data_IF_539974370790
#
_entry.id   IF_539974370790
#
_cell.length_a   1.000
_cell.length_b   1.000
_cell.length_c   1.000
_cell.angle_alpha   90.00
_cell.angle_beta   90.00
_cell.angle_gamma   90.00
#
_symmetry.space_group_name_H-M   'P 1'
#
loop_
_entity.id
_entity.type
_entity.pdbx_description
1 polymer ?
#
# COMPACT_ATOMS: atom_id res chain seq x y z
N UNK A 1 -4.06 19.29 14.71
CA UNK A 1 -2.64 19.68 14.17
C UNK A 1 -2.83 20.51 12.80
N UNK A 2 -2.30 21.61 12.54
CA UNK A 2 -2.02 22.45 11.43
C UNK A 2 -1.18 22.05 10.28
N UNK A 3 -1.61 21.95 9.06
CA UNK A 3 -0.08 22.33 7.85
C UNK A 3 -0.21 22.79 7.09
N UNK A 4 0.94 23.19 6.62
CA UNK A 4 0.69 24.69 5.68
C UNK A 4 1.39 23.86 4.21
N UNK A 5 0.68 24.61 3.22
CA UNK A 5 1.43 24.83 1.87
C UNK A 5 1.76 26.19 1.55
N UNK A 6 2.99 26.14 0.47
CA UNK A 6 3.50 27.36 0.50
C UNK A 6 3.06 27.92 -1.17
N UNK A 7 2.74 29.33 -1.50
CA UNK A 7 1.76 29.63 -2.55
C UNK A 7 3.46 30.40 -3.27
N UNK A 8 3.17 30.22 -4.57
CA UNK A 8 4.12 30.95 -5.19
C UNK A 8 4.39 32.37 -5.06
N UNK A 9 3.40 33.04 -4.03
CA UNK A 9 3.74 34.33 -3.99
C UNK A 9 4.51 34.45 -2.57
N UNK A 10 5.14 33.29 -2.23
CA UNK A 10 6.25 33.52 -1.14
C UNK A 10 5.12 32.80 0.09
N UNK A 11 4.07 32.88 0.45
CA UNK A 11 2.96 32.90 1.73
C UNK A 11 2.69 31.22 1.65
N UNK A 12 2.68 31.28 3.12
CA UNK A 12 2.14 29.79 3.92
C UNK A 12 0.61 30.05 4.18
N UNK A 13 -0.38 29.27 3.49
CA UNK A 13 -1.70 28.92 4.08
C UNK A 13 -1.57 27.59 5.44
N UNK A 14 -1.91 28.02 6.11
CA UNK A 14 -2.32 27.03 7.21
C UNK A 14 -3.95 25.98 6.30
N UNK A 15 -3.20 24.71 6.38
CA UNK A 15 -4.34 24.19 5.72
C UNK A 15 -5.03 23.01 6.68
N UNK A 16 -5.95 22.28 7.14
CA UNK A 16 -6.74 21.26 7.92
C UNK A 16 -6.75 20.07 6.63
N UNK A 17 -6.78 18.53 7.57
CA UNK A 17 -6.73 17.50 7.50
C UNK A 17 -8.06 17.29 5.92
N UNK A 18 -9.28 18.34 6.75
CA UNK A 18 -10.10 17.98 5.39
C UNK A 18 -10.18 18.86 3.72
N UNK A 19 -8.86 19.93 3.75
CA UNK A 19 -8.69 20.57 2.76
C UNK A 19 -7.56 19.64 1.98
N UNK A 20 -6.95 18.39 2.49
CA UNK A 20 -6.58 17.68 1.45
C UNK A 20 -6.88 17.12 0.44
N UNK A 21 -6.35 16.92 -0.87
CA UNK A 21 -6.36 16.94 -2.11
C UNK A 21 -8.09 17.54 -2.66
N UNK A 22 -8.04 18.71 -2.24
CA UNK A 22 -8.97 19.89 -2.49
C UNK A 22 -8.03 21.10 -2.95
N UNK A 23 -8.99 22.20 -3.26
CA UNK A 23 -8.25 23.51 -3.34
C UNK A 23 -8.66 24.44 -2.25
N UNK A 24 -7.47 25.44 -1.93
CA UNK A 24 -7.86 26.87 -1.13
C UNK A 24 -7.33 27.67 -1.75
N UNK A 25 -8.06 28.79 -1.67
CA UNK A 25 -7.54 30.68 -2.10
C UNK A 25 -6.27 30.68 -1.36
N UNK A 26 -5.23 31.74 -1.66
CA UNK A 26 -4.26 32.06 -0.73
C UNK A 26 -4.55 34.10 -0.89
N UNK A 27 -4.75 34.45 0.18
CA UNK A 27 -4.65 35.64 0.28
C UNK A 27 -4.07 36.96 -1.04
N UNK A 28 -3.21 35.87 -1.78
CA UNK A 28 -2.91 36.87 -3.08
C UNK A 28 -4.05 36.88 -3.83
N UNK A 29 -5.59 35.86 -3.45
CA UNK A 29 -6.00 35.91 -5.01
C UNK A 29 -6.24 34.57 -5.46
N UNK A 30 -5.21 33.60 -5.75
CA UNK A 30 -4.49 32.52 -6.20
C UNK A 30 -5.44 31.76 -5.58
N UNK A 31 -5.90 30.65 -6.06
CA UNK A 31 -6.24 29.35 -5.82
C UNK A 31 -4.74 28.26 -6.00
N UNK A 32 -4.35 27.60 -5.02
CA UNK A 32 -4.19 26.37 -4.54
C UNK A 32 -4.45 25.21 -4.80
N UNK A 33 -3.83 24.29 -5.17
CA UNK A 33 -4.20 22.71 -5.45
C UNK A 33 -3.07 22.35 -3.75
N UNK A 34 -4.31 21.65 -3.36
CA UNK A 34 -3.80 21.05 -1.90
C UNK A 34 -2.99 19.86 -2.13
N UNK A 35 -2.23 19.16 -2.04
CA UNK A 35 -1.76 17.65 -2.18
C UNK A 35 -2.32 16.90 -1.39
N UNK A 36 -2.20 15.61 -1.40
CA UNK A 36 -2.72 14.73 -0.62
C UNK A 36 -1.74 14.90 1.28
N UNK A 37 -3.02 14.38 2.16
CA UNK A 37 -2.33 14.44 3.37
C UNK A 37 -0.78 13.83 4.21
N UNK A 38 -0.66 12.74 2.62
CA UNK A 38 0.66 12.16 2.94
C UNK A 38 1.72 12.91 2.48
N UNK A 39 1.35 13.56 1.56
CA UNK A 39 2.63 14.39 0.76
C UNK A 39 3.03 15.93 1.28
N UNK A 40 1.93 16.39 1.92
CA UNK A 40 1.55 17.41 2.89
C UNK A 40 1.93 17.17 4.46
N UNK A 41 1.80 15.95 4.73
CA UNK A 41 2.57 15.73 6.18
C UNK A 41 4.25 15.79 5.99
N UNK A 42 4.86 15.20 4.66
CA UNK A 42 6.28 14.88 4.53
C UNK A 42 6.86 16.11 4.17
N UNK A 43 6.21 17.57 3.71
CA UNK A 43 6.52 18.45 3.21
C UNK A 43 6.72 19.67 4.47
N UNK A 44 5.92 19.07 5.82
CA UNK A 44 5.37 19.90 6.73
C UNK A 44 6.99 19.23 8.06
N UNK A 45 7.72 18.31 7.22
CA UNK A 45 8.73 17.40 8.16
C UNK A 45 7.80 16.63 9.28
N UNK A 46 6.93 16.04 9.14
CA UNK A 46 6.04 16.06 10.31
C UNK A 46 6.21 14.11 9.83
N UNK A 47 6.94 13.57 10.96
CA UNK A 47 7.85 12.24 11.39
C UNK A 47 6.60 11.12 11.88
N UNK A 48 5.60 11.95 12.31
CA UNK A 48 4.21 10.72 12.27
C UNK A 48 3.79 10.08 11.25
N UNK A 49 4.91 9.38 10.12
CA UNK A 49 4.54 8.72 9.39
C UNK A 49 4.10 7.00 9.59
N UNK A 50 3.50 6.45 9.48
CA UNK A 50 3.19 4.73 9.70
C UNK A 50 4.36 4.41 9.18
N UNK A 51 4.66 2.84 10.00
CA UNK A 51 5.70 2.65 9.71
C UNK A 51 6.27 2.20 7.95
N UNK A 52 4.59 1.16 7.21
CA UNK A 52 4.01 1.30 5.78
C UNK A 52 4.62 2.21 5.14
N UNK A 53 4.11 3.86 5.71
CA UNK A 53 4.85 4.91 4.58
C UNK A 53 6.00 5.39 4.52
N UNK A 54 6.98 4.95 5.75
CA UNK A 54 8.30 5.03 5.71
C UNK A 54 8.97 4.18 4.95
N UNK A 55 8.65 2.82 4.75
CA UNK A 55 9.11 1.62 4.32
C UNK A 55 8.85 2.15 2.79
N UNK A 56 7.30 2.37 2.35
CA UNK A 56 7.30 3.08 1.06
C UNK A 56 8.31 4.11 0.63
N UNK A 57 8.56 5.05 1.38
CA UNK A 57 9.23 6.25 1.24
C UNK A 57 10.90 5.79 1.05
N UNK A 58 11.72 4.91 1.47
CA UNK A 58 12.43 4.82 1.57
C UNK A 58 13.21 3.76 0.25
N UNK A 59 11.69 3.13 0.09
CA UNK A 59 11.92 2.31 -1.25
C UNK A 59 11.66 2.78 -2.31
N UNK A 60 11.30 4.35 -2.49
CA UNK A 60 11.12 5.05 -3.72
C UNK A 60 11.96 5.68 -3.99
N UNK A 61 13.26 5.65 -3.53
CA UNK A 61 14.50 6.26 -3.45
C UNK A 61 15.25 4.85 -4.14
N UNK A 62 14.99 3.97 -4.26
CA UNK A 62 15.41 2.56 -4.75
C UNK A 62 15.57 1.12 -4.19
N UNK A 63 16.07 0.15 -5.04
CA UNK A 63 16.10 -1.31 -4.17
C UNK A 63 16.90 -0.86 -2.70
N UNK A 64 16.88 -1.82 -2.00
CA UNK A 64 17.11 -2.19 -0.52
C UNK A 64 18.58 -2.73 -0.75
N UNK A 65 19.52 -1.68 -0.99
CA UNK A 65 20.72 -1.72 -0.50
C UNK A 65 21.39 -2.10 -2.45
N UNK A 66 21.92 -0.58 -2.97
CA UNK A 66 22.87 -1.39 -3.99
C UNK A 66 24.18 -2.29 -3.64
N UNK A 67 24.24 -3.43 -4.33
CA UNK A 67 25.18 -3.90 -4.88
C UNK A 67 26.31 -4.47 -3.93
N UNK A 68 25.75 -5.55 -2.89
CA UNK A 68 26.86 -6.27 -1.65
C UNK A 68 26.61 -7.99 -2.56
N UNK A 69 25.06 -8.53 -2.72
CA UNK A 69 24.98 -9.54 -2.73
C UNK A 69 23.21 -9.70 -2.32
N UNK A 70 22.93 -11.32 -2.35
CA UNK A 70 21.77 -11.56 -2.12
C UNK A 70 21.13 -11.12 -0.75
N UNK A 71 20.13 -10.70 -0.57
CA UNK A 71 19.37 -10.25 0.79
C UNK A 71 19.35 -11.65 1.67
N UNK A 72 19.53 -12.65 1.68
CA UNK A 72 19.26 -13.66 2.36
C UNK A 72 20.43 -14.53 2.34
N UNK A 73 21.14 -14.71 1.80
CA UNK A 73 22.47 -15.60 1.93
C UNK A 73 23.51 -14.75 1.76
N UNK A 74 23.87 -13.73 0.86
CA UNK A 74 24.53 -12.83 0.83
C UNK A 74 25.56 -13.18 -0.66
N UNK A 75 25.54 -13.98 -1.33
CA UNK A 75 25.84 -14.44 -2.64
C UNK A 75 25.94 -13.21 -3.50
N UNK A 76 26.79 -13.15 -4.75
CA UNK A 76 27.02 -12.04 -4.85
C UNK A 76 26.45 -12.39 -6.99
N UNK A 77 25.14 -12.50 -6.79
CA UNK A 77 24.61 -13.45 -7.60
C UNK A 77 22.91 -12.89 -7.75
N UNK A 78 22.56 -11.92 -7.38
CA UNK A 78 21.23 -11.11 -6.95
C UNK A 78 20.50 -10.84 -8.27
N UNK A 79 19.32 -10.84 -8.29
CA UNK A 79 18.15 -10.46 -9.16
C UNK A 79 17.66 -9.42 -8.12
N UNK A 80 17.60 -8.04 -9.16
CA UNK A 80 15.99 -7.61 -8.16
C UNK A 80 15.17 -8.22 -8.08
N UNK A 81 14.37 -8.41 -7.00
CA UNK A 81 12.99 -9.00 -6.91
C UNK A 81 11.79 -8.02 -6.31
N UNK A 82 10.64 -7.99 -6.60
CA UNK A 82 10.06 -6.85 -5.93
C UNK A 82 9.30 -8.01 -4.53
N UNK A 83 8.90 -7.44 -3.73
CA UNK A 83 8.62 -7.85 -2.67
C UNK A 83 7.21 -7.19 -2.55
N UNK A 84 6.23 -7.95 -2.43
CA UNK A 84 4.49 -7.44 -2.46
C UNK A 84 4.17 -7.49 -0.88
N UNK A 85 4.21 -6.22 0.49
CA UNK A 85 3.27 -6.70 1.33
C UNK A 85 1.95 -6.28 1.33
N UNK A 86 1.11 -7.16 1.54
CA UNK A 86 -0.06 -6.95 1.95
C UNK A 86 -0.62 -6.80 3.17
N UNK A 87 -0.84 -5.68 3.76
CA UNK A 87 -1.30 -5.71 5.31
C UNK A 87 -2.36 -5.46 5.61
N UNK A 88 -3.07 -4.91 4.83
CA UNK A 88 -4.86 -5.14 5.26
C UNK A 88 -5.22 -4.71 4.09
N UNK A 89 -6.57 -6.27 3.92
CA UNK A 89 -7.20 -5.95 3.11
C UNK A 89 -8.55 -5.43 3.66
N UNK A 90 -9.38 -4.55 2.24
CA UNK A 90 -10.81 -4.12 2.52
C UNK A 90 -11.31 -5.43 2.73
N UNK A 91 -12.61 -5.04 4.34
CA UNK A 91 -12.97 -5.78 4.22
C UNK A 91 -14.98 -5.30 3.84
N UNK A 92 -14.82 -6.36 2.57
CA UNK A 92 -16.14 -6.13 2.06
C UNK A 92 -17.28 -6.80 2.42
N UNK A 93 -17.79 -6.21 3.66
CA UNK A 93 -19.28 -6.17 4.14
C UNK A 93 -20.12 -6.50 2.76
N UNK A 94 -20.41 -7.51 2.14
CA UNK A 94 -21.80 -7.54 1.25
C UNK A 94 -22.56 -7.56 2.88
N UNK A 95 -23.77 -6.73 2.49
CA UNK A 95 -25.04 -7.07 3.40
C UNK A 95 -25.35 -8.07 2.53
N UNK A 96 -25.11 -9.18 2.88
CA UNK A 96 -26.17 -10.06 2.36
C UNK A 96 -27.86 -10.19 2.97
N UNK A 97 -28.90 -9.55 2.02
CA UNK A 97 -30.12 -9.43 2.32
C UNK A 97 -30.28 -10.93 1.62
N UNK A 98 -30.80 -11.75 3.23
CA UNK A 98 -31.17 -12.90 3.33
C UNK A 98 -32.89 -13.02 2.28
N UNK A 99 -33.61 -11.62 1.85
CA UNK A 99 -34.77 -11.46 1.09
C UNK A 99 -34.04 -12.04 -0.18
N UNK A 100 -32.67 -11.29 -0.60
CA UNK A 100 -32.36 -11.48 -2.20
C UNK A 100 -31.93 -12.98 -2.84
N UNK A 101 -31.38 -13.44 -1.27
CA UNK A 101 -30.85 -14.70 -1.52
C UNK A 101 -32.39 -15.79 -1.38
N UNK A 102 -33.69 -15.80 -1.06
CA UNK A 102 -34.80 -15.88 -0.71
C UNK A 102 -35.18 -16.31 -2.20
N UNK A 103 -35.34 -15.24 -2.76
CA UNK A 103 -36.15 -14.98 -3.73
C UNK A 103 -35.24 -15.59 -5.57
N UNK A 104 -34.23 -15.80 -5.38
CA UNK A 104 -32.95 -16.42 -5.98
C UNK A 104 -33.43 -17.82 -5.71
N UNK A 105 -33.98 -18.03 -5.00
CA UNK A 105 -34.13 -19.74 -4.35
C UNK A 105 -35.78 -20.05 -5.27
N UNK A 106 -36.70 -18.96 -4.58
CA UNK A 106 -38.15 -19.12 -5.18
C UNK A 106 -38.26 -18.81 -6.71
N UNK A 107 -37.58 -18.01 -7.66
CA UNK A 107 -37.68 -17.82 -8.84
C UNK A 107 -36.55 -18.00 -9.53
N UNK A 108 -35.83 -18.89 -9.20
CA UNK A 108 -34.77 -19.49 -10.33
C UNK A 108 -34.11 -18.74 -10.99
N UNK A 109 -34.01 -18.71 -12.57
CA UNK A 109 -33.34 -17.88 -13.53
C UNK A 109 -33.79 -16.54 -13.34
N UNK A 110 -34.93 -16.16 -12.89
CA UNK A 110 -35.37 -14.34 -12.82
C UNK A 110 -34.47 -13.85 -11.64
N UNK A 111 -34.54 -14.31 -10.35
CA UNK A 111 -33.93 -13.90 -9.44
C UNK A 111 -32.42 -14.19 -9.43
N UNK A 112 -31.96 -14.69 -10.17
CA UNK A 112 -30.37 -14.76 -10.81
C UNK A 112 -30.39 -13.59 -11.48
N UNK A 113 -31.17 -12.95 -12.65
CA UNK A 113 -30.67 -11.61 -13.47
C UNK A 113 -30.62 -10.55 -12.45
N UNK A 114 -31.57 -10.60 -11.66
CA UNK A 114 -31.89 -9.27 -10.36
C UNK A 114 -30.47 -9.33 -9.57
N UNK A 115 -30.36 -10.79 -9.13
CA UNK A 115 -28.80 -10.68 -7.83
C UNK A 115 -27.50 -9.98 -8.69
N UNK A 116 -27.56 -10.39 -9.81
CA UNK A 116 -26.36 -9.84 -10.93
C UNK A 116 -26.47 -7.96 -11.01
N UNK A 117 -27.62 -7.94 -10.70
CA UNK A 117 -27.63 -6.22 -10.88
C UNK A 117 -27.05 -5.79 -9.86
N UNK A 118 -27.54 -6.03 -8.60
CA UNK A 118 -27.51 -5.63 -7.58
C UNK A 118 -26.59 -5.75 -6.70
N UNK A 119 -25.46 -6.73 -7.17
CA UNK A 119 -24.18 -6.78 -6.42
C UNK A 119 -23.60 -5.58 -7.01
N UNK A 120 -23.52 -4.74 -8.07
CA UNK A 120 -22.74 -3.67 -8.36
C UNK A 120 -22.13 -2.31 -7.16
N UNK A 121 -22.57 -2.32 -5.55
CA UNK A 121 -22.68 -1.71 -4.47
C UNK A 121 -22.12 -2.48 -3.27
N UNK A 122 -20.86 -2.85 -3.72
CA UNK A 122 -19.87 -3.55 -2.58
C UNK A 122 -19.11 -2.10 -2.19
N UNK A 123 -19.83 -1.74 -1.20
CA UNK A 123 -18.84 -1.01 -0.73
C UNK A 123 -17.76 -1.40 0.22
N UNK A 124 -16.71 -1.13 -0.58
CA UNK A 124 -15.26 -1.52 -0.03
C UNK A 124 -15.14 -0.51 1.19
N UNK A 125 -14.82 -0.98 2.54
CA UNK A 125 -14.13 -0.11 3.79
C UNK A 125 -13.53 -0.55 4.34
N UNK A 126 -12.84 0.17 3.96
CA UNK A 126 -10.92 0.49 4.34
C UNK A 126 -10.07 0.93 3.31
N UNK A 127 -8.74 1.37 3.60
CA UNK A 127 -7.80 1.75 2.61
C UNK A 127 -6.81 0.16 2.48
N UNK A 128 -6.92 0.04 1.11
CA UNK A 128 -6.01 -0.89 0.70
C UNK A 128 -4.24 -0.32 1.42
N UNK A 129 -3.82 -1.45 1.90
CA UNK A 129 -2.69 -1.04 2.57
C UNK A 129 -1.67 -1.76 2.25
N UNK A 130 -1.08 -1.89 0.72
CA UNK A 130 -0.08 -2.67 0.00
C UNK A 130 1.41 -1.28 0.16
N UNK A 131 2.38 -2.54 0.19
CA UNK A 131 3.92 -1.64 0.15
C UNK A 131 4.43 -2.74 -0.63
N UNK A 132 5.03 -2.21 -1.26
CA UNK A 132 6.31 -2.59 -2.34
C UNK A 132 7.43 -2.51 -2.15
N UNK A 133 8.73 -3.70 -2.34
CA UNK A 133 10.15 -3.04 -2.43
C UNK A 133 10.79 -4.35 -3.26
N UNK A 134 11.73 -3.46 -3.54
CA UNK A 134 12.49 -4.15 -4.61
C UNK A 134 13.84 -4.69 -3.33
N UNK A 135 14.25 -5.58 -3.82
CA UNK A 135 15.59 -6.73 -2.94
C UNK A 135 16.27 -7.25 -4.04
N UNK A 136 17.38 -7.37 -3.74
CA UNK A 136 18.49 -8.50 -4.05
C UNK A 136 18.12 -9.43 -4.06
N UNK A 137 17.60 -10.77 -4.59
CA UNK A 137 17.82 -11.84 -4.09
C UNK A 137 18.29 -13.13 -4.99
N UNK A 138 18.74 -14.00 -5.11
CA UNK A 138 19.71 -15.02 -6.05
C UNK A 138 18.81 -16.40 -5.81
N UNK A 139 18.21 -16.48 -7.26
CA UNK A 139 17.71 -17.60 -8.12
C UNK A 139 17.25 -18.58 -7.38
N UNK A 140 18.58 -19.34 -6.40
CA UNK A 140 18.76 -20.26 -5.60
C UNK A 140 17.58 -19.44 -4.04
N UNK A 141 17.66 -19.07 -3.60
CA UNK A 141 16.82 -18.18 -2.37
C UNK A 141 15.44 -18.01 -2.89
N UNK A 142 14.79 -17.63 -4.07
CA UNK A 142 13.78 -17.64 -5.32
C UNK A 142 13.58 -18.80 -4.82
N UNK A 143 14.31 -19.86 -5.71
CA UNK A 143 13.10 -21.10 -5.81
C UNK A 143 12.99 -21.64 -4.37
N UNK A 144 13.80 -21.74 -3.21
CA UNK A 144 13.96 -22.47 -2.11
C UNK A 144 12.20 -21.37 -1.33
N UNK A 145 12.36 -19.91 -1.94
CA UNK A 145 11.42 -19.14 -1.37
C UNK A 145 9.70 -19.69 -1.68
N UNK A 146 9.92 -20.09 -2.81
CA UNK A 146 8.55 -20.76 -3.82
C UNK A 146 8.14 -21.76 -3.15
N UNK A 147 9.08 -22.78 -2.82
CA UNK A 147 8.98 -23.70 -1.93
C UNK A 147 8.08 -23.91 -0.80
N UNK A 148 8.94 -22.93 0.08
CA UNK A 148 8.99 -22.86 1.78
C UNK A 148 8.48 -21.19 1.89
N UNK A 149 7.14 -20.87 2.17
CA UNK A 149 6.65 -19.54 2.46
C UNK A 149 6.81 -19.47 3.65
N UNK A 150 6.67 -20.25 4.77
CA UNK A 150 7.02 -19.53 5.91
C UNK A 150 8.98 -19.02 6.62
N UNK A 151 9.60 -19.38 5.43
CA UNK A 151 11.33 -19.16 5.13
C UNK A 151 11.21 -17.81 4.90
N UNK A 152 10.11 -17.33 4.35
CA UNK A 152 10.25 -16.27 4.01
C UNK A 152 10.01 -15.41 5.07
N UNK A 153 9.26 -15.13 5.60
CA UNK A 153 8.78 -14.07 6.97
C UNK A 153 9.84 -13.75 7.87
N UNK A 154 10.74 -15.12 8.06
CA UNK A 154 11.80 -15.00 8.81
C UNK A 154 13.06 -14.68 8.20
N UNK A 155 13.07 -14.99 6.97
CA UNK A 155 14.62 -14.22 6.55
C UNK A 155 13.80 -12.59 6.01
N UNK A 156 12.68 -12.32 6.18
CA UNK A 156 12.98 -10.83 5.75
C UNK A 156 12.63 -9.80 7.14
N UNK A 157 12.13 -10.70 8.31
CA UNK A 157 11.89 -10.53 10.28
C UNK A 157 13.73 -10.29 10.12
N UNK A 158 14.65 -10.30 9.37
CA UNK A 158 16.42 -9.85 9.98
C UNK A 158 16.25 -8.34 8.98
N UNK A 159 15.60 -8.03 8.64
CA UNK A 159 15.22 -6.77 8.11
C UNK A 159 14.58 -5.55 8.88
N UNK A 160 15.43 -4.95 9.95
CA UNK A 160 14.52 -4.02 10.94
C UNK A 160 13.35 -3.11 10.40
N UNK A 161 13.29 -2.25 8.93
CA UNK A 161 11.95 -2.29 8.70
C UNK A 161 11.42 -2.55 8.47
N UNK A 162 11.43 -3.86 7.68
CA UNK A 162 10.20 -5.10 7.66
C UNK A 162 9.86 -5.80 8.74
N UNK A 163 10.73 -5.87 9.84
CA UNK A 163 10.11 -6.21 10.84
C UNK A 163 9.59 -5.62 11.71
N UNK A 164 9.72 -4.16 11.50
CA UNK A 164 8.71 -3.41 12.23
C UNK A 164 7.37 -3.53 11.69
N UNK A 165 7.40 -3.01 10.07
CA UNK A 165 5.66 -3.54 9.70
C UNK A 165 5.33 -4.80 10.39
N UNK A 166 5.82 -5.82 10.37
CA UNK A 166 5.07 -7.13 10.50
C UNK A 166 4.81 -6.97 11.68
N UNK A 167 5.34 -6.77 12.61
CA UNK A 167 4.88 -6.32 14.18
C UNK A 167 3.42 -5.24 14.11
N UNK A 168 3.39 -4.36 13.48
CA UNK A 168 2.37 -3.33 13.22
C UNK A 168 1.21 -4.05 12.44
N UNK A 169 1.84 -5.34 11.75
CA UNK A 169 0.41 -5.57 10.39
C UNK A 169 1.32 -7.17 11.09
N UNK A 170 0.46 -8.21 11.48
CA UNK A 170 1.15 -9.45 12.27
C UNK A 170 0.47 -10.61 11.07
N UNK A 171 -1.26 -9.93 10.43
CA UNK A 171 -1.52 -10.55 9.38
C UNK A 171 -1.17 -10.45 7.85
N UNK A 172 -0.02 -9.49 7.74
CA UNK A 172 0.48 -9.11 6.41
C UNK A 172 0.98 -10.43 5.52
N UNK A 173 0.35 -10.24 4.01
CA UNK A 173 1.02 -11.62 3.32
C UNK A 173 1.78 -11.12 2.31
N UNK A 174 2.88 -11.76 2.50
CA UNK A 174 4.29 -10.98 1.94
C UNK A 174 3.79 -12.18 0.19
N UNK A 175 4.79 -11.32 -0.52
CA UNK A 175 4.58 -11.98 -2.24
C UNK A 175 5.74 -11.87 -2.99
N UNK A 176 6.05 -12.23 -3.74
CA UNK A 176 7.52 -11.90 -4.31
C UNK A 176 7.15 -12.39 -5.24
N UNK A 177 7.45 -11.31 -6.30
CA UNK A 177 7.38 -11.36 -7.88
C UNK A 177 8.60 -10.97 -8.77
N UNK A 178 9.33 -11.72 -10.08
CA UNK A 178 10.20 -10.88 -10.64
C UNK A 178 9.89 -9.55 -11.01
N UNK A 179 10.44 -8.55 -10.64
CA UNK A 179 10.31 -7.61 -11.41
C UNK A 179 10.41 -7.67 -12.75
N UNK A 180 10.02 -7.18 -13.44
CA UNK A 180 9.28 -7.08 -15.09
C UNK A 180 10.80 -6.09 -15.05
N UNK A 181 12.20 -6.26 -15.54
CA UNK A 181 13.12 -5.93 -16.59
C UNK A 181 12.29 -4.52 -17.61
N UNK A 182 12.19 -3.45 -17.17
CA UNK A 182 11.86 -2.77 -18.51
C UNK A 182 12.86 -2.47 -19.11
N UNK A 183 12.76 -2.98 -20.44
CA UNK A 183 14.08 -3.39 -21.48
C UNK A 183 14.39 -1.89 -21.76
#
# INVERSE_FOLDING_TARGET
MQLTVECECGRKTPVTAAHCGGRVDCLCGRTLDVPRLRDLKIRNGISNLSTLERLTLVTKDGPFRDGVGCALCSVRQGRVYVIFLECQRPQVFGESNWLTNMFVVAFGGLGRLLHLAEQRELTAHGDERNASFGMEICTDCVRQLAKRRRRLDLALGKIPEILAVLNDYPDARIHCDEMWRTK
#
